data_IF_157605644043
#
_entry.id   IF_157605644043
#
_cell.length_a   1.000
_cell.length_b   1.000
_cell.length_c   1.000
_cell.angle_alpha   90.00
_cell.angle_beta   90.00
_cell.angle_gamma   90.00
#
_symmetry.space_group_name_H-M   'P 1'
#
loop_
_entity.id
_entity.type
_entity.pdbx_description
1 polymer ?
#
# COMPACT_ATOMS: atom_id res chain seq x y z
N UNK A 1 -0.09 8.98 11.90
CA UNK A 1 -0.27 8.19 10.06
C UNK A 1 0.59 8.52 8.98
N UNK A 2 1.65 8.42 8.47
CA UNK A 2 1.62 8.30 7.66
C UNK A 2 1.37 7.74 5.88
N UNK A 3 1.23 9.00 4.74
CA UNK A 3 0.32 8.48 3.84
C UNK A 3 1.55 8.33 2.76
N UNK A 4 2.00 7.40 1.99
CA UNK A 4 2.57 7.61 0.91
C UNK A 4 1.70 7.00 -0.47
N UNK A 5 1.62 7.85 -1.64
CA UNK A 5 0.59 8.20 -2.59
C UNK A 5 2.00 8.40 -4.06
N UNK A 6 1.59 7.58 -4.63
CA UNK A 6 2.61 7.57 -6.08
C UNK A 6 1.88 6.50 -6.99
N UNK A 7 2.43 6.59 -8.56
CA UNK A 7 2.65 5.73 -9.41
C UNK A 7 3.79 5.01 -9.24
N UNK A 8 3.43 3.49 -8.83
CA UNK A 8 4.65 2.36 -8.52
C UNK A 8 5.12 1.60 -10.15
N UNK A 9 4.27 1.86 -10.81
CA UNK A 9 4.73 1.39 -11.97
C UNK A 9 4.23 -0.57 -12.33
N UNK A 10 3.83 -1.03 -11.08
CA UNK A 10 3.81 -2.80 -10.57
C UNK A 10 2.45 -3.02 -10.40
N UNK A 11 2.51 -4.21 -10.89
CA UNK A 11 0.97 -4.62 -10.89
C UNK A 11 0.51 -6.03 -9.64
N UNK A 12 -0.19 -6.01 -9.05
CA UNK A 12 -0.67 -6.92 -8.65
C UNK A 12 -2.15 -7.18 -7.87
N UNK A 13 -2.90 -8.58 -7.47
CA UNK A 13 -4.49 -8.71 -7.96
C UNK A 13 -5.06 -7.73 -6.60
N UNK A 14 -3.78 -7.81 -5.30
CA UNK A 14 -4.89 -7.04 -4.42
C UNK A 14 -4.41 -5.53 -4.28
N UNK A 15 -4.19 -5.10 -5.40
CA UNK A 15 -4.23 -3.69 -6.02
C UNK A 15 -5.26 -3.52 -6.66
N UNK A 16 -6.13 -3.93 -6.86
CA UNK A 16 -7.27 -4.21 -8.45
C UNK A 16 -6.49 -4.40 -9.73
N UNK A 17 -5.32 -5.01 -9.84
CA UNK A 17 -5.24 -5.75 -11.18
C UNK A 17 -5.52 -7.17 -11.67
N UNK A 18 -5.78 -7.16 -12.61
CA UNK A 18 -6.07 -8.72 -13.25
C UNK A 18 -4.73 -9.69 -13.22
N UNK A 19 -3.31 -8.98 -12.96
CA UNK A 19 -2.15 -10.05 -13.25
C UNK A 19 -1.13 -9.25 -12.11
N UNK A 20 -0.45 -10.06 -12.21
CA UNK A 20 0.98 -9.73 -10.88
C UNK A 20 2.36 -9.63 -11.91
N UNK A 21 2.97 -8.37 -11.92
CA UNK A 21 4.00 -8.35 -12.34
C UNK A 21 5.35 -8.51 -11.66
N UNK A 22 6.30 -8.68 -11.78
CA UNK A 22 7.35 -9.39 -11.41
C UNK A 22 7.82 -8.18 -10.31
N UNK A 23 7.85 -6.60 -10.38
CA UNK A 23 7.81 -5.27 -9.49
C UNK A 23 6.85 -5.41 -8.36
N UNK A 24 5.84 -6.19 -8.67
CA UNK A 24 4.25 -6.01 -7.57
C UNK A 24 4.73 -7.30 -6.23
N UNK A 25 5.38 -7.90 -6.53
CA UNK A 25 5.83 -9.31 -5.58
C UNK A 25 7.07 -8.58 -4.43
N UNK A 26 8.02 -8.06 -5.16
CA UNK A 26 9.21 -7.06 -3.47
C UNK A 26 8.38 -6.27 -3.23
N UNK A 27 7.45 -5.30 -3.79
CA UNK A 27 6.66 -4.00 -3.69
C UNK A 27 5.38 -4.32 -2.48
N UNK A 28 5.11 -5.69 -2.64
CA UNK A 28 3.97 -6.29 -1.79
C UNK A 28 4.86 -6.68 -0.02
N UNK A 29 5.78 -7.25 -0.12
CA UNK A 29 6.65 -7.79 0.58
C UNK A 29 7.01 -6.51 1.51
N UNK A 30 7.51 -5.36 0.89
CA UNK A 30 7.39 -4.29 1.45
C UNK A 30 6.54 -3.79 2.47
N UNK A 31 5.24 -2.90 1.72
CA UNK A 31 3.94 -2.98 2.50
C UNK A 31 3.58 -3.91 3.21
N UNK A 32 3.87 -5.17 3.67
CA UNK A 32 3.70 -6.36 4.46
C UNK A 32 4.65 -6.08 5.64
N UNK A 33 5.75 -5.29 5.36
CA UNK A 33 7.23 -5.44 6.23
C UNK A 33 6.69 -4.07 7.09
N UNK A 34 5.96 -3.16 6.29
CA UNK A 34 5.56 -1.75 7.04
C UNK A 34 4.49 -1.74 7.83
N UNK A 35 3.64 -3.13 8.08
CA UNK A 35 2.03 -2.74 8.49
C UNK A 35 1.61 -2.01 7.80
N UNK A 36 2.06 -2.05 6.46
CA UNK A 36 0.83 -1.04 5.75
C UNK A 36 -0.13 -1.45 4.71
N UNK A 37 -1.74 -0.74 4.92
CA UNK A 37 -2.26 -1.23 4.72
C UNK A 37 -2.66 0.14 3.19
N UNK A 38 -3.32 -1.07 2.05
CA UNK A 38 -3.23 -0.78 0.93
C UNK A 38 -4.79 -0.11 0.05
N UNK A 39 -4.70 1.56 -0.02
CA UNK A 39 -6.09 1.84 -0.66
C UNK A 39 -6.30 1.91 -1.59
N UNK A 40 -6.96 1.32 -2.45
CA UNK A 40 -7.02 1.37 -4.53
C UNK A 40 -8.76 1.61 -4.64
N UNK A 41 -8.52 3.24 -4.81
CA UNK A 41 -9.58 3.93 -5.47
C UNK A 41 -9.66 3.64 -7.16
N UNK A 42 -10.61 2.76 -7.66
CA UNK A 42 -10.86 2.84 -9.27
C UNK A 42 -11.19 4.47 -9.83
N UNK A 43 -10.13 5.12 -9.98
CA UNK A 43 -11.16 6.42 -10.57
C UNK A 43 -11.70 6.00 -12.00
N UNK A 44 -13.22 6.43 -12.58
CA UNK A 44 -13.83 6.14 -13.67
C UNK A 44 -12.78 6.86 -15.07
N UNK A 45 -12.96 6.02 -15.91
CA UNK A 45 -11.51 5.78 -16.49
C UNK A 45 -11.72 6.69 -17.77
N UNK A 46 -11.42 8.16 -17.28
CA UNK A 46 -10.14 8.69 -18.50
C UNK A 46 -9.26 8.67 -18.34
N UNK A 47 -7.94 8.22 -19.15
CA UNK A 47 -7.02 8.13 -19.32
C UNK A 47 -6.06 8.83 -18.57
N UNK A 48 -6.12 8.49 -17.24
CA UNK A 48 -5.42 8.27 -16.16
C UNK A 48 -4.77 7.10 -15.08
N UNK A 49 -3.48 7.15 -15.01
CA UNK A 49 -2.78 6.22 -14.61
C UNK A 49 -3.01 5.48 -12.61
N UNK A 50 -3.16 4.34 -12.57
CA UNK A 50 -4.15 4.22 -11.32
C UNK A 50 -3.30 4.97 -10.36
N UNK A 51 -4.08 5.34 -9.02
CA UNK A 51 -2.60 5.86 -7.96
C UNK A 51 -3.28 5.43 -6.58
N UNK A 52 -2.43 4.73 -6.12
CA UNK A 52 -2.22 4.02 -4.64
C UNK A 52 -1.76 4.93 -3.72
N UNK A 53 -2.58 4.57 -2.42
CA UNK A 53 -2.60 4.95 -1.19
C UNK A 53 -2.15 3.77 -0.28
N UNK A 54 -1.00 4.12 0.84
CA UNK A 54 -0.47 3.51 1.58
C UNK A 54 -0.86 4.06 2.91
N UNK A 55 -1.47 3.30 4.14
CA UNK A 55 -1.53 4.07 5.38
C UNK A 55 -0.66 3.16 6.47
N UNK A 56 0.01 3.53 7.30
CA UNK A 56 1.10 3.26 8.02
C UNK A 56 0.21 2.80 9.40
N UNK A 57 0.11 1.65 10.17
CA UNK A 57 -1.21 1.47 11.31
C UNK A 57 -0.21 1.14 11.88
N UNK A 58 0.81 2.48 12.72
CA UNK A 58 1.60 2.07 13.85
C UNK A 58 0.52 2.24 14.97
N UNK A 59 0.06 0.93 15.48
CA UNK A 59 -0.03 1.08 16.90
C UNK A 59 1.08 1.40 17.68
N UNK A 60 0.91 2.49 18.31
CA UNK A 60 2.13 2.67 19.59
C UNK A 60 1.86 1.40 20.53
N UNK A 61 2.70 0.53 20.42
CA UNK A 61 3.13 -0.55 21.89
C UNK A 61 3.53 0.83 22.75
N UNK A 62 2.39 1.01 23.46
CA UNK A 62 2.65 2.09 24.63
C UNK A 62 3.29 0.93 25.56
N UNK A 63 4.42 0.60 25.76
CA UNK A 63 4.98 -0.35 26.72
C UNK A 63 4.61 1.03 28.05
N UNK A 64 3.87 1.25 28.89
CA UNK A 64 3.70 1.96 29.76
C UNK A 64 3.93 0.65 31.15
N UNK A 65 5.06 1.08 31.69
CA UNK A 65 5.41 0.19 33.05
C UNK A 65 6.53 1.37 33.41
N UNK A 66 5.34 2.02 34.08
CA UNK A 66 5.84 2.92 35.55
C UNK A 66 5.81 1.56 37.02
N UNK A 67 6.77 1.44 37.46
CA UNK A 67 6.87 0.97 38.57
C UNK A 67 5.53 1.22 39.90
#
# INVERSE_FOLDING_TARGET
ENILIGDVNARRINWGNTTTSKRGRPLQNLVSCMASVVHHTQLPTRRLPSTMCFTNNTQAVSNDTTR
#
